data_IF_702769474842
#
_entry.id   IF_702769474842
#
_cell.length_a   1.000
_cell.length_b   1.000
_cell.length_c   1.000
_cell.angle_alpha   90.00
_cell.angle_beta   90.00
_cell.angle_gamma   90.00
#
_symmetry.space_group_name_H-M   'P 1'
#
loop_
_entity.id
_entity.type
_entity.pdbx_description
1 polymer ?
#
# COMPACT_ATOMS: atom_id res chain seq x y z
N UNK A 1 -39.24 -30.74 -67.15
CA UNK A 1 -40.76 -31.14 -67.14
C UNK A 1 -41.56 -30.33 -66.77
N UNK A 2 -42.25 -29.78 -67.36
CA UNK A 2 -42.46 -29.43 -68.88
C UNK A 2 -42.78 -28.06 -68.38
N UNK A 3 -42.31 -27.09 -69.53
CA UNK A 3 -42.62 -26.06 -70.71
C UNK A 3 -43.80 -25.83 -70.59
N UNK A 4 -44.61 -24.56 -70.80
CA UNK A 4 -45.43 -23.98 -71.89
C UNK A 4 -45.61 -22.62 -71.76
N UNK A 5 -44.58 -22.03 -72.56
CA UNK A 5 -44.48 -20.86 -73.65
C UNK A 5 -44.53 -21.65 -75.17
N UNK A 6 -45.25 -21.24 -76.26
CA UNK A 6 -45.28 -19.39 -76.51
C UNK A 6 -46.58 -19.32 -77.08
N UNK A 7 -45.98 -18.01 -78.18
CA UNK A 7 -45.87 -17.96 -79.61
C UNK A 7 -45.86 -16.24 -79.99
N UNK A 8 -44.99 -15.86 -80.30
CA UNK A 8 -44.62 -14.33 -81.27
C UNK A 8 -45.00 -14.66 -82.85
N UNK A 9 -45.50 -13.73 -83.34
CA UNK A 9 -45.53 -13.48 -84.65
C UNK A 9 -45.92 -12.23 -84.89
N UNK A 10 -44.34 -11.70 -85.70
CA UNK A 10 -44.04 -10.16 -86.20
C UNK A 10 -45.00 -10.20 -87.88
N UNK A 11 -45.25 -8.78 -87.53
CA UNK A 11 -44.87 -7.77 -88.96
C UNK A 11 -45.17 -6.25 -88.98
N UNK A 12 -44.51 -5.78 -89.80
CA UNK A 12 -44.37 -4.63 -90.13
C UNK A 12 -43.49 -4.72 -91.79
N UNK A 13 -43.44 -3.90 -92.97
CA UNK A 13 -44.10 -1.84 -92.55
C UNK A 13 -45.35 -1.98 -93.61
N UNK A 14 -45.26 -0.27 -93.66
CA UNK A 14 -45.18 0.80 -94.34
C UNK A 14 -46.13 1.61 -94.18
N UNK A 15 -45.82 3.07 -94.80
CA UNK A 15 -46.24 4.29 -95.65
C UNK A 15 -47.16 5.50 -95.10
N UNK A 16 -46.63 5.79 -94.02
CA UNK A 16 -46.43 7.53 -94.08
C UNK A 16 -48.06 8.34 -95.12
N UNK A 17 -48.74 9.23 -94.48
CA UNK A 17 -49.15 10.77 -94.47
C UNK A 17 -49.03 11.20 -93.21
N UNK A 18 -48.03 12.30 -93.17
CA UNK A 18 -47.96 13.27 -91.97
C UNK A 18 -49.66 14.27 -92.32
N UNK A 19 -50.09 15.15 -91.41
CA UNK A 19 -49.62 15.67 -90.28
C UNK A 19 -50.73 16.06 -89.41
N UNK A 20 -50.80 16.04 -88.30
CA UNK A 20 -50.96 17.23 -87.15
C UNK A 20 -50.73 16.77 -85.79
N UNK A 21 -50.12 17.38 -85.11
CA UNK A 21 -49.02 17.45 -84.03
C UNK A 21 -50.04 16.91 -83.11
N UNK A 22 -50.08 16.34 -82.06
CA UNK A 22 -50.30 16.47 -80.01
C UNK A 22 -49.69 15.30 -79.75
N UNK A 23 -48.33 15.38 -79.12
CA UNK A 23 -47.78 14.79 -78.44
C UNK A 23 -48.26 14.90 -77.08
N UNK A 24 -48.92 14.37 -76.65
CA UNK A 24 -49.80 14.09 -74.65
C UNK A 24 -48.06 13.67 -74.35
N UNK A 25 -47.56 14.49 -73.81
CA UNK A 25 -46.71 13.75 -72.77
C UNK A 25 -47.24 13.94 -71.30
N UNK A 26 -47.38 12.65 -70.91
CA UNK A 26 -47.38 12.60 -69.32
C UNK A 26 -46.71 13.62 -68.61
N UNK A 27 -47.32 14.31 -67.86
CA UNK A 27 -46.79 15.04 -66.83
C UNK A 27 -46.77 14.57 -65.23
N UNK A 28 -46.00 13.87 -64.93
CA UNK A 28 -45.80 13.42 -63.47
C UNK A 28 -45.47 14.66 -62.79
N UNK A 29 -45.91 15.12 -61.98
CA UNK A 29 -45.80 16.43 -60.88
C UNK A 29 -44.34 16.01 -60.04
N UNK A 30 -43.73 16.76 -59.97
CA UNK A 30 -42.55 16.64 -58.99
C UNK A 30 -42.95 16.46 -57.62
N UNK A 31 -42.42 14.83 -57.28
CA UNK A 31 -42.83 13.85 -56.24
C UNK A 31 -42.27 15.28 -54.81
N UNK A 32 -42.74 16.30 -54.31
CA UNK A 32 -41.89 17.12 -53.07
C UNK A 32 -42.34 16.25 -52.06
N UNK A 33 -41.92 15.62 -51.26
CA UNK A 33 -41.68 15.34 -50.19
C UNK A 33 -41.39 16.24 -48.81
N UNK A 34 -40.76 16.95 -49.57
CA UNK A 34 -40.74 17.77 -47.92
C UNK A 34 -41.93 18.60 -47.70
N UNK A 35 -42.97 18.96 -48.62
CA UNK A 35 -44.23 20.09 -48.90
C UNK A 35 -45.43 18.94 -47.55
N UNK A 36 -44.73 17.82 -47.29
CA UNK A 36 -45.79 16.70 -46.77
C UNK A 36 -45.51 17.01 -45.46
N UNK A 37 -44.19 17.42 -44.35
CA UNK A 37 -43.76 17.10 -43.88
C UNK A 37 -45.15 17.95 -42.81
N UNK A 38 -45.09 17.59 -41.19
CA UNK A 38 -46.08 18.35 -40.72
C UNK A 38 -45.35 18.97 -39.65
N UNK A 39 -45.55 19.82 -38.58
CA UNK A 39 -45.34 20.75 -37.96
C UNK A 39 -43.89 21.20 -37.81
N UNK A 40 -42.81 20.99 -36.81
CA UNK A 40 -41.72 21.67 -36.55
C UNK A 40 -40.55 20.92 -37.86
N UNK A 41 -40.98 20.31 -38.34
CA UNK A 41 -39.77 18.71 -39.30
C UNK A 41 -39.94 19.92 -40.59
N UNK A 42 -41.28 20.48 -41.59
CA UNK A 42 -41.33 21.41 -42.31
C UNK A 42 -40.73 22.64 -42.22
N UNK A 43 -39.93 23.20 -40.86
CA UNK A 43 -39.40 24.20 -40.51
C UNK A 43 -37.82 24.04 -40.08
N UNK A 44 -37.30 22.70 -40.31
CA UNK A 44 -36.15 22.15 -39.58
C UNK A 44 -34.96 22.88 -41.00
N UNK A 45 -33.46 23.24 -40.53
CA UNK A 45 -32.59 23.53 -41.09
C UNK A 45 -32.30 21.71 -41.77
N UNK A 46 -32.47 21.04 -41.53
CA UNK A 46 -32.10 19.82 -42.04
C UNK A 46 -32.27 19.83 -43.39
N UNK A 47 -33.45 20.04 -43.47
CA UNK A 47 -34.37 20.00 -44.86
C UNK A 47 -33.60 20.65 -46.12
N UNK A 48 -32.45 21.37 -45.79
CA UNK A 48 -31.78 22.08 -47.23
C UNK A 48 -30.49 20.90 -47.03
N UNK A 49 -30.07 19.61 -46.37
CA UNK A 49 -29.71 19.17 -46.37
C UNK A 49 -29.60 17.54 -47.54
N UNK A 50 -31.07 17.49 -47.72
CA UNK A 50 -31.63 16.77 -48.70
C UNK A 50 -31.95 17.06 -49.68
N UNK A 51 -32.36 16.56 -51.07
CA UNK A 51 -32.69 17.05 -52.30
C UNK A 51 -34.23 16.58 -51.77
N UNK A 52 -35.12 17.38 -52.64
CA UNK A 52 -36.72 17.87 -52.43
C UNK A 52 -36.79 16.12 -53.49
N UNK A 53 -36.91 15.27 -53.17
CA UNK A 53 -36.48 14.14 -54.35
C UNK A 53 -37.12 12.81 -53.48
N UNK A 54 -37.29 11.62 -54.35
CA UNK A 54 -37.64 10.55 -53.64
C UNK A 54 -36.44 9.81 -53.28
N UNK A 55 -34.80 10.24 -54.03
CA UNK A 55 -33.85 9.77 -53.62
C UNK A 55 -33.71 10.66 -52.35
N UNK A 56 -33.53 12.33 -52.12
CA UNK A 56 -33.51 12.77 -51.06
C UNK A 56 -33.99 12.62 -49.57
N UNK A 57 -35.33 11.80 -50.32
CA UNK A 57 -36.13 11.25 -48.81
C UNK A 57 -35.39 9.57 -48.42
N UNK A 58 -34.83 8.91 -49.31
CA UNK A 58 -34.17 8.01 -48.92
C UNK A 58 -32.54 8.18 -47.96
N UNK A 59 -31.91 9.28 -48.88
CA UNK A 59 -30.68 9.87 -48.09
C UNK A 59 -31.21 10.25 -46.56
N UNK A 60 -31.88 10.99 -46.62
CA UNK A 60 -32.61 11.20 -45.03
C UNK A 60 -32.99 9.95 -44.35
N UNK A 61 -33.91 9.28 -44.66
CA UNK A 61 -33.63 7.44 -43.65
C UNK A 61 -32.70 6.94 -43.72
N UNK A 62 -31.93 7.43 -44.72
CA UNK A 62 -30.69 6.29 -44.35
C UNK A 62 -29.63 6.85 -43.63
N UNK A 63 -29.56 8.82 -43.20
CA UNK A 63 -28.44 9.30 -42.39
C UNK A 63 -29.10 9.05 -40.80
N UNK A 64 -31.15 9.19 -40.94
CA UNK A 64 -31.18 8.41 -39.66
C UNK A 64 -31.32 6.93 -39.32
N UNK A 65 -31.20 6.13 -40.50
CA UNK A 65 -30.53 4.91 -39.62
C UNK A 65 -29.03 4.73 -39.64
N UNK A 66 -28.28 5.77 -39.91
CA UNK A 66 -27.07 5.71 -39.20
C UNK A 66 -26.51 6.58 -38.26
N UNK A 67 -27.61 7.82 -38.14
CA UNK A 67 -27.86 8.10 -36.55
C UNK A 67 -28.02 7.15 -35.67
N UNK A 68 -29.00 6.37 -35.89
CA UNK A 68 -29.60 5.25 -35.06
C UNK A 68 -28.29 3.96 -34.54
N UNK A 69 -27.75 4.05 -35.65
CA UNK A 69 -26.35 2.63 -35.88
C UNK A 69 -25.26 3.52 -34.95
N UNK A 70 -25.13 4.94 -34.97
CA UNK A 70 -24.23 5.41 -34.19
C UNK A 70 -24.13 5.81 -32.77
N UNK A 71 -25.95 5.83 -32.76
CA UNK A 71 -26.55 6.21 -31.44
C UNK A 71 -26.33 4.97 -30.54
N UNK A 72 -26.56 3.76 -31.06
CA UNK A 72 -26.49 2.07 -30.83
C UNK A 72 -25.66 1.71 -30.95
N UNK A 73 -24.07 2.02 -31.32
CA UNK A 73 -22.96 1.84 -30.48
C UNK A 73 -23.04 2.12 -29.43
N UNK A 74 -22.63 1.93 -28.34
CA UNK A 74 -22.14 1.94 -27.01
C UNK A 74 -21.92 2.96 -26.78
N UNK A 75 -22.74 4.06 -26.41
CA UNK A 75 -22.25 5.47 -25.62
C UNK A 75 -22.37 5.37 -24.36
N UNK A 76 -20.84 5.38 -24.08
CA UNK A 76 -20.61 6.09 -22.72
C UNK A 76 -21.04 6.89 -22.18
N UNK A 77 -21.82 7.31 -21.19
CA UNK A 77 -22.71 7.93 -20.55
C UNK A 77 -21.85 8.92 -19.86
N UNK A 78 -21.84 10.21 -20.13
CA UNK A 78 -20.66 10.92 -19.44
C UNK A 78 -21.77 11.55 -18.07
N UNK A 79 -21.34 11.62 -17.30
CA UNK A 79 -21.66 12.15 -16.02
C UNK A 79 -21.98 13.82 -15.91
N UNK A 80 -22.56 14.66 -15.82
CA UNK A 80 -22.83 16.30 -15.83
C UNK A 80 -21.89 16.82 -15.31
N UNK A 81 -21.80 16.28 -13.79
CA UNK A 81 -21.08 17.05 -12.94
C UNK A 81 -20.37 16.35 -11.52
N UNK A 82 -19.69 16.17 -10.75
CA UNK A 82 -19.27 15.34 -9.57
C UNK A 82 -20.97 15.00 -8.93
N UNK A 83 -21.47 15.65 -8.88
CA UNK A 83 -22.77 15.57 -8.03
C UNK A 83 -24.05 14.49 -8.82
N UNK A 84 -23.39 13.70 -10.06
CA UNK A 84 -24.38 13.43 -11.20
C UNK A 84 -24.46 12.06 -10.06
N UNK A 85 -24.90 11.20 -9.50
CA UNK A 85 -25.09 10.25 -8.92
C UNK A 85 -24.88 9.22 -9.56
N UNK A 86 -26.60 9.39 -10.59
CA UNK A 86 -26.84 8.23 -11.72
C UNK A 86 -26.07 8.43 -13.08
N UNK A 87 -25.42 9.51 -13.25
CA UNK A 87 -24.41 9.64 -14.73
C UNK A 87 -23.36 8.54 -13.84
N UNK A 88 -22.72 8.98 -13.23
CA UNK A 88 -22.10 7.94 -12.70
C UNK A 88 -21.85 6.31 -12.51
N UNK A 89 -23.00 6.06 -11.90
CA UNK A 89 -23.78 5.07 -11.78
C UNK A 89 -23.86 3.94 -12.95
N UNK A 90 -24.21 4.70 -14.24
CA UNK A 90 -24.44 4.81 -15.63
C UNK A 90 -22.97 4.27 -16.59
N UNK A 91 -22.04 5.35 -16.11
CA UNK A 91 -21.31 5.54 -16.38
C UNK A 91 -19.79 4.28 -15.98
N UNK A 92 -20.10 3.75 -14.75
CA UNK A 92 -19.81 2.38 -14.41
C UNK A 92 -20.21 1.52 -14.59
N UNK A 93 -21.29 1.19 -14.59
CA UNK A 93 -21.85 0.08 -15.49
C UNK A 93 -21.24 0.22 -16.78
N UNK A 94 -20.73 0.93 -17.72
CA UNK A 94 -20.43 1.05 -19.29
C UNK A 94 -19.55 0.55 -19.33
N UNK A 95 -18.56 1.05 -18.46
CA UNK A 95 -17.44 0.36 -18.03
C UNK A 95 -16.78 -0.81 -17.51
N UNK A 96 -18.20 -1.61 -16.83
CA UNK A 96 -17.80 -3.33 -16.42
C UNK A 96 -17.49 -2.91 -15.54
N UNK A 97 -17.42 -1.92 -14.09
CA UNK A 97 -17.44 -1.47 -12.77
C UNK A 97 -18.30 -2.76 -12.34
N UNK A 98 -17.99 -3.60 -11.49
CA UNK A 98 -19.04 -4.21 -10.53
C UNK A 98 -19.42 -3.46 -9.69
N UNK A 99 -20.71 -4.38 -9.24
CA UNK A 99 -21.94 -3.99 -8.35
C UNK A 99 -20.99 -3.88 -7.33
N UNK A 100 -20.39 -5.15 -6.47
CA UNK A 100 -19.63 -5.26 -5.67
C UNK A 100 -18.10 -5.15 -5.50
N UNK A 101 -17.29 -5.32 -4.77
CA UNK A 101 -15.64 -4.92 -4.10
C UNK A 101 -15.45 -7.02 -4.60
N UNK A 102 -15.82 -7.61 -4.40
CA UNK A 102 -15.55 -8.99 -4.21
C UNK A 102 -15.77 -9.64 -5.85
N UNK A 103 -16.04 -8.98 -6.70
CA UNK A 103 -16.48 -9.23 -8.12
C UNK A 103 -15.44 -9.04 -9.48
N UNK A 104 -14.67 -8.15 -8.27
CA UNK A 104 -13.56 -7.85 -9.43
C UNK A 104 -12.35 -8.91 -9.73
N UNK A 105 -12.58 -9.98 -9.46
CA UNK A 105 -12.03 -11.16 -9.75
C UNK A 105 -10.41 -10.96 -9.44
N UNK A 106 -10.00 -10.72 -8.67
CA UNK A 106 -8.38 -10.25 -8.36
C UNK A 106 -7.86 -11.58 -7.89
N UNK A 107 -6.82 -11.93 -8.80
CA UNK A 107 -6.15 -13.30 -8.45
C UNK A 107 -4.94 -13.36 -6.74
N UNK A 108 -5.12 -14.51 -6.32
CA UNK A 108 -4.78 -14.69 -5.37
C UNK A 108 -3.03 -14.20 -5.34
N UNK A 109 -2.29 -13.30 -4.42
CA UNK A 109 -1.18 -13.35 -3.98
C UNK A 109 -0.13 -14.47 -4.32
N UNK A 110 0.24 -14.05 -5.32
CA UNK A 110 1.63 -15.67 -5.22
C UNK A 110 2.64 -15.20 -4.43
N UNK A 111 2.79 -15.22 -3.30
CA UNK A 111 3.48 -15.79 -1.78
C UNK A 111 4.40 -16.88 -1.97
N UNK A 112 5.62 -17.12 -1.99
CA UNK A 112 6.43 -17.95 -1.53
C UNK A 112 6.47 -18.30 0.14
N UNK A 113 6.29 -19.70 0.58
CA UNK A 113 5.90 -19.96 1.79
C UNK A 113 7.00 -19.62 2.48
N UNK A 114 8.15 -19.51 1.73
CA UNK A 114 9.69 -18.52 2.23
C UNK A 114 9.29 -17.23 3.29
N UNK A 115 7.96 -16.37 2.58
CA UNK A 115 7.88 -15.28 2.91
C UNK A 115 6.97 -15.16 4.14
N UNK A 116 6.97 -16.25 5.54
CA UNK A 116 6.57 -15.87 6.35
C UNK A 116 5.97 -14.40 7.10
N UNK A 117 4.93 -13.95 6.90
CA UNK A 117 4.88 -12.46 7.54
C UNK A 117 4.38 -11.38 6.55
N UNK A 118 4.50 -11.91 4.78
CA UNK A 118 4.02 -11.23 4.08
C UNK A 118 2.59 -11.35 3.84
N UNK A 119 1.35 -10.85 4.22
CA UNK A 119 -0.11 -10.89 4.29
C UNK A 119 -0.21 -9.85 2.81
N UNK A 120 -1.34 -9.99 2.42
CA UNK A 120 -2.15 -9.43 1.08
C UNK A 120 -3.71 -9.52 1.29
N UNK A 121 -3.86 -7.91 2.36
CA UNK A 121 -5.14 -7.86 2.30
C UNK A 121 -6.24 -7.51 0.77
N UNK A 122 -6.58 -8.57 0.31
CA UNK A 122 -7.40 -8.45 -1.05
C UNK A 122 -8.15 -8.44 -1.02
N UNK A 123 -9.07 -8.38 0.62
CA UNK A 123 -10.19 -7.59 0.66
C UNK A 123 -10.58 -5.93 0.41
N UNK A 124 -9.46 -5.77 1.45
CA UNK A 124 -9.63 -3.95 1.84
C UNK A 124 -9.27 -3.56 0.24
N UNK A 125 -8.02 -4.09 -0.72
CA UNK A 125 -7.32 -3.49 -1.53
C UNK A 125 -8.76 -3.55 -2.65
N UNK A 126 -9.76 -4.92 -2.57
CA UNK A 126 -11.12 -4.64 -4.06
C UNK A 126 -11.64 -3.33 -3.25
N UNK A 127 -11.83 -3.31 -2.21
CA UNK A 127 -12.92 -2.04 -0.68
C UNK A 127 -12.71 -1.03 -1.95
N UNK A 128 -11.57 -0.66 -1.69
CA UNK A 128 -10.62 0.78 -2.24
C UNK A 128 -10.58 0.96 -4.04
N UNK A 129 -10.55 -0.18 -4.63
CA UNK A 129 -10.73 -0.03 -5.80
C UNK A 129 -12.39 0.46 -6.64
N UNK A 130 -12.77 -0.29 -5.50
CA UNK A 130 -14.62 0.16 -6.13
C UNK A 130 -15.11 1.45 -5.86
N UNK A 131 -14.42 1.66 -4.30
CA UNK A 131 -14.58 2.82 -4.21
C UNK A 131 -14.32 4.22 -5.03
N UNK A 132 -13.02 4.03 -5.97
CA UNK A 132 -12.46 4.57 -6.90
C UNK A 132 -13.36 4.77 -8.40
N UNK A 133 -13.95 3.57 -8.10
CA UNK A 133 -14.66 3.08 -10.05
C UNK A 133 -13.72 2.57 -10.33
N UNK A 134 -12.80 2.01 -10.00
CA UNK A 134 -11.52 1.09 -11.55
C UNK A 134 -12.39 0.38 -12.05
N UNK A 135 -11.77 0.64 -13.18
CA UNK A 135 -12.38 -0.95 -14.09
C UNK A 135 -11.87 -1.92 -13.81
N UNK A 136 -12.09 -3.41 -14.10
CA UNK A 136 -11.83 -4.98 -13.62
C UNK A 136 -9.89 -4.82 -14.05
N UNK A 137 -9.96 -4.26 -15.12
CA UNK A 137 -8.76 -4.62 -16.46
C UNK A 137 -7.32 -3.92 -15.15
N UNK A 138 -8.09 -2.46 -14.48
CA UNK A 138 -7.43 -1.29 -14.32
C UNK A 138 -6.89 -2.03 -12.52
N UNK A 139 -8.34 -2.57 -11.55
CA UNK A 139 -8.24 -3.48 -10.50
C UNK A 139 -6.81 -4.33 -10.43
N UNK A 140 -7.32 -5.34 -11.87
CA UNK A 140 -6.08 -6.50 -11.59
C UNK A 140 -4.55 -6.30 -12.07
N UNK A 141 -3.94 -5.40 -12.74
CA UNK A 141 -3.28 -4.34 -13.39
C UNK A 141 -2.37 -4.19 -12.14
N UNK A 142 -3.32 -2.98 -11.30
CA UNK A 142 -2.76 -2.67 -10.03
C UNK A 142 -2.35 -3.47 -8.92
N UNK A 143 -3.21 -4.51 -8.89
CA UNK A 143 -3.39 -5.70 -7.80
C UNK A 143 -2.28 -6.33 -8.10
N UNK A 144 -2.02 -6.74 -9.50
CA UNK A 144 -0.51 -7.69 -9.97
C UNK A 144 0.42 -6.73 -9.52
N UNK A 145 0.81 -5.56 -9.98
CA UNK A 145 1.86 -4.81 -9.45
C UNK A 145 2.00 -4.49 -7.93
N UNK A 146 1.13 -4.39 -7.36
CA UNK A 146 1.43 -4.26 -5.93
C UNK A 146 1.73 -5.48 -4.95
N UNK A 147 1.18 -6.56 -5.61
CA UNK A 147 1.30 -8.15 -4.76
C UNK A 147 3.19 -8.19 -5.45
N UNK A 148 3.70 -7.77 -6.67
CA UNK A 148 4.97 -8.02 -7.21
C UNK A 148 6.22 -7.00 -6.50
N UNK A 149 5.48 -6.11 -6.39
CA UNK A 149 6.29 -4.77 -5.47
C UNK A 149 6.94 -5.37 -4.40
N UNK A 150 5.85 -5.35 -3.32
CA UNK A 150 6.24 -5.94 -2.13
C UNK A 150 6.83 -7.49 -2.15
N UNK A 151 6.65 -7.97 -2.55
CA UNK A 151 7.16 -9.97 -3.08
C UNK A 151 8.60 -9.18 -3.62
N UNK A 152 9.46 -8.35 -4.58
CA UNK A 152 10.87 -7.87 -4.54
C UNK A 152 11.14 -6.99 -3.76
N UNK A 153 10.69 -6.19 -2.96
CA UNK A 153 10.90 -5.36 -1.89
C UNK A 153 11.27 -6.04 -0.31
N UNK A 154 10.27 -7.20 -0.37
CA UNK A 154 10.69 -8.35 0.56
C UNK A 154 12.28 -8.92 0.15
N UNK A 155 12.62 -9.61 -0.88
CA UNK A 155 13.42 -10.08 -1.35
C UNK A 155 14.30 -9.06 -1.48
N UNK A 156 14.62 -8.49 -1.76
CA UNK A 156 15.72 -7.22 -1.50
C UNK A 156 16.21 -7.06 -0.43
N UNK A 157 14.93 -6.64 0.81
CA UNK A 157 15.03 -6.64 2.05
C UNK A 157 16.06 -7.85 2.73
N UNK A 158 15.64 -9.21 2.01
CA UNK A 158 16.23 -10.75 2.52
C UNK A 158 17.85 -10.41 2.35
N UNK A 159 17.89 -10.23 0.87
CA UNK A 159 19.28 -9.98 0.31
C UNK A 159 20.32 -8.96 1.15
N UNK A 160 20.05 -8.22 1.25
CA UNK A 160 20.50 -6.88 2.02
C UNK A 160 20.64 -7.71 3.91
N UNK A 161 19.52 -8.16 3.90
CA UNK A 161 20.10 -8.56 5.84
C UNK A 161 21.23 -9.50 5.55
N UNK A 162 20.99 -10.71 4.97
CA UNK A 162 21.81 -11.36 4.72
C UNK A 162 23.59 -11.26 4.44
N UNK A 163 24.05 -10.39 3.10
CA UNK A 163 24.65 -9.06 2.95
C UNK A 163 25.44 -8.66 4.27
N UNK A 164 24.52 -7.78 4.72
CA UNK A 164 25.01 -7.15 6.17
C UNK A 164 25.30 -8.45 7.33
N UNK A 165 24.65 -9.27 7.34
CA UNK A 165 24.98 -10.12 8.24
C UNK A 165 26.43 -10.62 7.79
N UNK A 166 26.93 -11.23 6.50
CA UNK A 166 27.99 -12.13 6.36
C UNK A 166 29.02 -10.95 6.49
N UNK A 167 28.73 -9.78 5.92
CA UNK A 167 29.91 -8.49 6.75
C UNK A 167 30.23 -8.66 7.84
N UNK A 168 29.21 -8.52 8.60
CA UNK A 168 29.80 -9.06 10.49
C UNK A 168 30.66 -10.43 10.80
N UNK A 169 29.85 -11.14 10.39
CA UNK A 169 30.37 -12.48 10.35
C UNK A 169 32.32 -12.55 9.88
N UNK A 170 32.18 -11.70 8.77
CA UNK A 170 33.56 -11.90 7.85
C UNK A 170 34.17 -11.16 8.99
N UNK A 171 33.93 -9.53 9.22
CA UNK A 171 34.54 -9.13 10.03
C UNK A 171 35.27 -9.25 11.65
N UNK A 172 34.21 -10.10 12.23
CA UNK A 172 34.43 -10.96 13.10
C UNK A 172 35.33 -12.06 13.16
N UNK A 173 35.35 -12.41 11.95
CA UNK A 173 36.34 -13.97 11.72
C UNK A 173 37.79 -13.08 11.47
N UNK A 174 37.73 -12.16 10.69
CA UNK A 174 39.16 -11.07 10.25
C UNK A 174 39.91 -10.70 11.50
N UNK A 175 39.29 -10.23 12.32
CA UNK A 175 39.62 -9.83 14.00
C UNK A 175 39.76 -10.96 15.35
N UNK A 176 39.12 -11.37 14.74
CA UNK A 176 38.93 -13.16 16.00
C UNK A 176 39.86 -13.95 15.72
N UNK A 177 40.22 -14.46 14.14
CA UNK A 177 40.62 -15.84 14.06
C UNK A 177 39.85 -17.09 14.23
N UNK A 178 40.50 -17.86 14.63
CA UNK A 178 40.29 -19.01 15.58
C UNK A 178 39.57 -18.94 17.09
N UNK A 179 39.59 -17.98 17.11
CA UNK A 179 38.65 -17.60 18.48
C UNK A 179 37.29 -16.83 18.58
N UNK A 180 36.93 -17.22 16.81
CA UNK A 180 35.64 -16.48 17.02
C UNK A 180 34.64 -17.21 17.15
N UNK A 181 34.38 -18.32 17.10
CA UNK A 181 33.51 -19.34 17.62
C UNK A 181 33.13 -19.19 19.27
N UNK A 182 34.53 -19.05 19.69
CA UNK A 182 34.67 -19.57 21.47
C UNK A 182 33.64 -17.65 21.70
N UNK A 183 34.27 -16.84 21.24
CA UNK A 183 33.79 -15.32 21.20
C UNK A 183 32.64 -14.98 21.08
N UNK A 184 31.87 -16.35 20.24
CA UNK A 184 30.29 -15.85 19.90
C UNK A 184 29.58 -16.47 21.05
N UNK A 185 29.97 -17.71 20.91
CA UNK A 185 29.65 -18.65 22.58
C UNK A 185 29.84 -18.05 23.92
N UNK A 186 30.62 -17.23 24.03
CA UNK A 186 31.18 -16.43 25.40
C UNK A 186 29.66 -15.59 25.21
N UNK A 187 30.07 -14.54 24.28
CA UNK A 187 28.45 -13.65 24.13
C UNK A 187 27.11 -14.88 24.49
N UNK A 188 26.30 -15.58 23.40
CA UNK A 188 25.30 -16.13 23.39
C UNK A 188 25.00 -16.44 25.11
N UNK A 189 25.86 -17.10 25.61
CA UNK A 189 25.87 -17.43 27.24
C UNK A 189 25.66 -16.59 28.02
N UNK A 190 26.19 -15.08 28.22
CA UNK A 190 25.61 -14.02 28.56
C UNK A 190 23.99 -13.93 27.99
N UNK A 191 23.40 -13.71 27.11
CA UNK A 191 22.47 -13.69 26.66
C UNK A 191 21.37 -14.73 27.33
N UNK A 192 21.84 -15.86 27.32
CA UNK A 192 21.70 -16.91 27.98
C UNK A 192 21.31 -17.30 29.22
N UNK A 193 21.96 -16.38 29.73
CA UNK A 193 22.06 -16.07 31.72
C UNK A 193 21.31 -15.27 32.23
N UNK A 194 21.29 -13.78 31.23
CA UNK A 194 20.15 -12.78 31.97
C UNK A 194 19.02 -12.91 31.16
N UNK A 195 18.36 -13.29 30.30
CA UNK A 195 17.17 -13.21 29.42
C UNK A 195 16.29 -14.16 30.24
N UNK A 196 15.21 -13.83 30.85
CA UNK A 196 14.31 -14.43 31.80
C UNK A 196 13.61 -15.68 30.91
N UNK A 197 13.51 -15.82 29.54
CA UNK A 197 13.29 -16.95 28.93
C UNK A 197 13.48 -16.90 27.29
N UNK A 198 13.23 -17.87 26.84
CA UNK A 198 13.71 -18.09 25.13
C UNK A 198 13.04 -16.82 24.36
N UNK A 199 12.20 -16.64 24.56
CA UNK A 199 11.68 -15.50 23.44
C UNK A 199 12.64 -13.89 23.41
N UNK A 200 13.13 -13.84 24.85
CA UNK A 200 13.71 -12.57 25.65
C UNK A 200 14.82 -12.76 24.85
N UNK A 201 15.57 -14.30 24.44
CA UNK A 201 17.10 -14.78 24.46
C UNK A 201 16.87 -14.67 22.91
N UNK A 202 16.04 -14.91 22.07
CA UNK A 202 15.70 -15.04 20.78
C UNK A 202 15.74 -13.77 19.97
N UNK A 203 15.05 -12.76 20.81
CA UNK A 203 14.82 -11.34 20.51
C UNK A 203 16.43 -10.47 20.81
N UNK A 204 16.95 -10.44 21.55
CA UNK A 204 18.14 -9.95 22.56
C UNK A 204 18.91 -10.28 20.90
N UNK A 205 19.22 -11.80 20.48
CA UNK A 205 20.25 -12.10 19.80
C UNK A 205 20.17 -11.54 18.64
N UNK A 206 18.60 -11.87 17.82
CA UNK A 206 18.07 -11.19 16.84
C UNK A 206 18.84 -9.44 16.65
N UNK A 207 18.25 -9.15 17.84
CA UNK A 207 19.10 -7.51 18.08
C UNK A 207 20.15 -7.60 17.70
N UNK A 208 20.97 -7.73 18.25
CA UNK A 208 22.64 -7.56 18.72
C UNK A 208 23.40 -8.75 17.99
N UNK A 209 23.10 -9.24 17.18
CA UNK A 209 23.96 -10.07 16.20
C UNK A 209 24.17 -9.25 15.10
N UNK A 210 23.40 -8.25 14.77
CA UNK A 210 23.76 -7.35 13.57
C UNK A 210 24.62 -6.12 14.11
N UNK A 211 25.65 -6.03 14.63
CA UNK A 211 26.40 -5.00 15.04
C UNK A 211 27.68 -6.14 15.91
N UNK A 212 28.64 -5.74 15.32
CA UNK A 212 29.95 -6.04 15.49
C UNK A 212 30.34 -6.05 16.84
N UNK A 213 30.13 -4.02 17.23
CA UNK A 213 30.59 -3.82 18.98
C UNK A 213 29.78 -4.91 19.96
N UNK A 214 28.20 -4.87 19.57
CA UNK A 214 27.57 -5.23 20.93
C UNK A 214 28.01 -7.24 20.83
N UNK A 215 28.60 -7.76 19.50
CA UNK A 215 29.03 -8.80 19.86
C UNK A 215 30.05 -9.30 20.60
N UNK A 216 31.57 -7.94 20.06
CA UNK A 216 32.39 -8.20 21.11
C UNK A 216 32.05 -7.75 22.30
N UNK A 217 31.41 -7.06 22.60
CA UNK A 217 31.20 -6.42 24.13
C UNK A 217 30.42 -7.83 24.89
N UNK A 218 29.27 -8.22 24.42
CA UNK A 218 28.65 -9.49 25.26
C UNK A 218 30.14 -10.51 25.10
N UNK A 219 30.60 -10.76 24.20
CA UNK A 219 31.76 -11.71 24.13
C UNK A 219 32.90 -11.47 25.35
N UNK A 220 33.34 -10.18 25.48
CA UNK A 220 33.97 -9.45 26.98
C UNK A 220 33.34 -10.00 28.09
N UNK A 221 31.98 -9.59 28.16
CA UNK A 221 31.34 -9.89 29.91
C UNK A 221 31.27 -11.59 29.83
N UNK A 222 31.31 -12.21 28.52
CA UNK A 222 31.18 -13.62 28.95
C UNK A 222 33.21 -14.09 29.13
N UNK A 223 33.42 -13.75 28.89
CA UNK A 223 35.09 -13.89 29.48
C UNK A 223 35.61 -13.19 30.65
N UNK A 224 35.28 -12.34 31.36
CA UNK A 224 34.75 -12.20 32.63
C UNK A 224 34.12 -12.86 33.44
N UNK A 225 32.88 -13.56 33.17
CA UNK A 225 31.99 -14.84 33.63
C UNK A 225 33.12 -16.33 33.51
N UNK A 226 33.59 -16.47 32.24
CA UNK A 226 34.13 -17.42 32.37
C UNK A 226 35.18 -17.96 33.10
N UNK A 227 36.22 -16.64 33.29
CA UNK A 227 37.24 -16.26 33.98
C UNK A 227 37.09 -16.34 35.82
N UNK A 228 35.73 -16.10 36.00
CA UNK A 228 35.46 -16.35 37.81
C UNK A 228 35.74 -14.64 37.98
N UNK A 229 36.13 -13.47 37.18
CA UNK A 229 36.63 -12.50 37.60
C UNK A 229 35.60 -11.24 38.13
N UNK A 230 33.48 -12.39 37.61
CA UNK A 230 32.70 -10.97 38.16
C UNK A 230 33.00 -10.33 39.77
N UNK A 231 33.54 -11.21 40.50
CA UNK A 231 34.13 -10.75 41.63
C UNK A 231 34.83 -9.36 42.00
N UNK A 232 35.69 -9.36 40.78
CA UNK A 232 36.74 -8.25 40.91
C UNK A 232 35.70 -6.83 40.32
N UNK A 233 34.71 -7.45 39.31
CA UNK A 233 33.72 -5.80 39.60
C UNK A 233 33.13 -5.51 40.66
N UNK A 234 34.19 -4.88 41.48
CA UNK A 234 33.65 -3.72 42.77
C UNK A 234 33.03 -2.45 42.18
N UNK A 235 31.63 -2.91 42.73
CA UNK A 235 30.32 -2.04 42.35
C UNK A 235 30.50 -1.17 43.56
N UNK A 236 31.38 -0.34 43.50
CA UNK A 236 31.64 0.60 44.81
C UNK A 236 30.07 1.72 44.77
N UNK A 237 29.11 1.24 45.28
CA UNK A 237 28.27 2.02 46.07
C UNK A 237 28.73 2.90 46.93
N UNK A 238 28.57 4.24 46.46
CA UNK A 238 29.22 5.78 47.47
C UNK A 238 28.38 5.65 48.46
N UNK A 239 27.13 4.66 48.55
CA UNK A 239 26.57 4.90 49.69
C UNK A 239 26.36 3.74 50.96
N UNK A 240 26.42 4.03 52.18
CA UNK A 240 27.01 3.12 53.19
C UNK A 240 25.76 2.55 53.06
N UNK A 241 25.58 0.91 53.68
CA UNK A 241 24.33 0.20 53.71
C UNK A 241 23.82 1.27 55.01
N UNK A 242 22.41 0.40 55.44
CA UNK A 242 21.78 1.24 56.60
C UNK A 242 22.57 0.60 57.52
N UNK A 243 22.60 -0.32 57.76
CA UNK A 243 23.94 -0.88 59.31
C UNK A 243 24.93 -0.11 59.37
N UNK A 244 25.61 -0.17 58.00
CA UNK A 244 27.14 0.88 57.90
C UNK A 244 27.07 2.54 58.58
N UNK A 245 25.74 3.22 57.74
CA UNK A 245 25.30 4.18 58.17
C UNK A 245 24.82 4.06 59.63
N UNK A 246 24.10 3.24 60.00
CA UNK A 246 23.89 3.25 61.95
C UNK A 246 25.44 3.39 62.48
N UNK A 247 26.16 2.45 62.44
CA UNK A 247 27.00 2.45 62.71
C UNK A 247 28.09 3.64 62.86
N UNK A 248 28.32 4.39 61.51
CA UNK A 248 29.06 5.82 61.30
C UNK A 248 28.04 6.57 62.38
N UNK A 249 26.72 6.84 61.63
CA UNK A 249 26.32 7.33 63.32
C UNK A 249 26.75 7.32 64.77
N UNK A 250 26.51 6.02 64.97
CA UNK A 250 27.11 5.91 66.86
C UNK A 250 28.69 6.13 66.95
N UNK A 251 29.47 5.57 65.82
CA UNK A 251 30.59 6.53 66.21
C UNK A 251 31.59 7.83 66.17
N UNK A 252 30.33 8.69 65.41
CA UNK A 252 30.23 9.98 65.30
C UNK A 252 29.67 10.67 66.72
N UNK A 253 28.59 9.84 66.84
CA UNK A 253 28.37 10.66 68.22
C UNK A 253 29.41 9.65 69.49
N UNK A 254 30.00 9.47 69.58
CA UNK A 254 30.91 8.60 70.75
C UNK A 254 32.29 9.32 70.70
N UNK A 255 32.24 9.82 69.19
CA UNK A 255 33.55 10.77 69.56
C UNK A 255 33.34 12.01 69.88
N UNK A 256 33.93 12.66 71.13
CA UNK A 256 33.28 13.67 71.82
C UNK A 256 34.20 15.73 70.92
N UNK A 257 35.37 14.89 70.15
CA UNK A 257 36.19 15.65 69.23
C UNK A 257 35.61 15.63 67.95
N UNK A 258 35.00 15.23 67.59
CA UNK A 258 34.00 15.39 65.86
C UNK A 258 33.09 16.75 65.50
N UNK A 259 33.78 17.14 64.82
CA UNK A 259 33.04 18.85 64.91
C UNK A 259 31.33 18.74 65.15
N UNK A 260 30.78 17.37 65.18
CA UNK A 260 29.25 16.96 65.07
C UNK A 260 28.68 17.53 67.08
N UNK A 261 30.18 16.81 67.87
CA UNK A 261 29.93 16.95 69.00
C UNK A 261 30.90 18.09 70.17
N UNK A 262 31.99 18.31 69.20
CA UNK A 262 32.82 19.74 69.74
C UNK A 262 32.06 20.83 70.02
N UNK A 263 31.70 21.56 71.14
CA UNK A 263 31.00 23.15 71.30
C UNK A 263 32.47 23.47 70.61
N UNK A 264 33.73 23.45 70.40
CA UNK A 264 34.74 24.48 69.61
C UNK A 264 35.16 24.48 68.67
N UNK A 265 34.44 23.39 67.58
CA UNK A 265 34.55 23.37 66.36
C UNK A 265 34.02 24.50 65.52
N UNK A 266 34.61 25.03 64.55
CA UNK A 266 34.41 26.24 63.51
C UNK A 266 32.77 26.23 63.60
N UNK A 267 31.94 26.84 63.43
CA UNK A 267 30.45 26.86 62.85
C UNK A 267 30.12 26.20 61.62
N UNK A 268 31.14 26.55 60.23
CA UNK A 268 30.73 26.03 59.18
C UNK A 268 31.46 24.65 59.03
N UNK A 269 32.12 24.22 59.96
CA UNK A 269 32.72 22.44 60.08
C UNK A 269 31.42 21.67 60.70
N UNK A 270 30.95 22.26 61.92
CA UNK A 270 29.83 21.86 62.49
C UNK A 270 28.40 21.80 61.50
N UNK A 271 27.80 22.43 61.01
CA UNK A 271 27.29 22.74 60.28
C UNK A 271 27.16 21.80 58.95
N UNK A 272 28.12 21.48 58.27
CA UNK A 272 28.51 20.26 57.33
C UNK A 272 28.52 18.67 58.15
N UNK A 273 29.16 18.98 59.30
CA UNK A 273 28.87 17.47 60.23
C UNK A 273 27.66 17.03 60.40
N UNK A 274 26.91 18.18 60.49
CA UNK A 274 25.26 17.85 61.02
C UNK A 274 24.33 17.55 59.78
N UNK A 275 24.73 18.28 58.66
CA UNK A 275 24.01 17.20 57.45
C UNK A 275 24.77 16.55 57.11
N UNK A 276 25.93 16.26 56.88
CA UNK A 276 26.64 14.76 57.12
C UNK A 276 25.52 13.57 57.69
N UNK A 277 25.63 13.56 59.08
CA UNK A 277 24.50 12.87 60.15
C UNK A 277 23.37 12.89 59.42
N UNK A 278 22.79 14.10 59.38
CA UNK A 278 21.28 13.75 58.62
C UNK A 278 21.74 12.99 57.24
N UNK A 279 22.19 13.10 56.68
CA UNK A 279 21.96 12.15 55.97
C UNK A 279 22.85 10.82 55.84
N UNK A 280 22.89 10.30 56.61
CA UNK A 280 23.22 9.12 57.42
C UNK A 280 21.97 8.72 57.59
N UNK A 281 20.72 9.30 58.41
CA UNK A 281 19.88 9.10 59.22
C UNK A 281 18.58 9.09 57.99
N UNK A 282 18.90 9.60 56.97
CA UNK A 282 18.13 9.48 55.96
C UNK A 282 18.01 8.34 55.01
N UNK A 283 19.38 7.58 54.66
CA UNK A 283 19.48 6.58 54.61
C UNK A 283 19.34 5.40 55.44
N UNK A 284 19.36 5.45 56.77
CA UNK A 284 18.92 4.38 57.49
C UNK A 284 17.45 4.53 57.75
N UNK A 285 16.54 5.87 57.50
CA UNK A 285 15.21 5.96 57.52
C UNK A 285 14.00 5.15 56.45
N UNK A 286 15.26 5.55 55.32
CA UNK A 286 14.82 4.89 53.78
C UNK A 286 14.85 3.42 53.40
N UNK A 287 15.53 2.99 54.19
CA UNK A 287 15.47 1.42 54.16
C UNK A 287 14.44 0.56 55.52
N UNK A 288 13.82 1.60 56.49
CA UNK A 288 12.71 1.14 57.06
C UNK A 288 11.36 1.05 56.83
N UNK A 289 11.14 2.17 55.86
CA UNK A 289 9.52 1.96 54.73
C UNK A 289 9.87 1.65 53.34
#
# INVERSE_FOLDING_TARGET
MDNLDPVVDNQDPVEDTNTDDTTTTDIQAPISWKSNLQGDLGKSPLLNKFEDTPEGLNEAFKSHANLEKLLGHDKVPIPKGPEDVEGWSRFSKALGIPDKAENYGLADAKVPDSMKGLTFDKQKFAETVHAFKLTPAQAKGLWQAYTEQNVEAYNKALKSHKADMDKVVNQLKSEWGDAYDGNVELGQLVINKFSDDKETADYITAVLAKEPKAIKFLSKIGEQFAENKIGEFSYKRFSLSPEQAQSEVESILKDKKHPYNDPAAGQSEHDAAVDYVNNLYLTINKAKG
#
